data_IF_327281709195
#
_entry.id   IF_327281709195
#
_cell.length_a   1.000
_cell.length_b   1.000
_cell.length_c   1.000
_cell.angle_alpha   90.00
_cell.angle_beta   90.00
_cell.angle_gamma   90.00
#
_symmetry.space_group_name_H-M   'P 1'
#
loop_
_entity.id
_entity.type
_entity.pdbx_description
1 polymer ?
#
# COMPACT_ATOMS: atom_id res chain seq x y z
N UNK A 1 37.84 -12.75 -29.01
CA UNK A 1 37.63 -12.74 -26.88
C UNK A 1 38.07 -11.75 -26.38
N UNK A 2 36.86 -10.80 -26.10
CA UNK A 2 37.44 -9.55 -25.09
C UNK A 2 37.76 -10.39 -23.73
N UNK A 3 39.26 -9.92 -23.64
CA UNK A 3 39.68 -10.05 -22.29
C UNK A 3 39.24 -9.24 -20.89
N UNK A 4 38.83 -10.54 -20.02
CA UNK A 4 38.04 -9.73 -18.93
C UNK A 4 39.52 -9.43 -17.74
N UNK A 5 39.54 -8.50 -17.02
CA UNK A 5 40.46 -7.99 -16.11
C UNK A 5 40.15 -7.86 -15.01
N UNK A 6 40.63 -8.36 -14.15
CA UNK A 6 40.34 -7.96 -12.65
C UNK A 6 40.49 -6.98 -11.84
N UNK A 7 39.67 -6.36 -11.24
CA UNK A 7 40.31 -5.44 -10.29
C UNK A 7 40.95 -5.52 -9.40
N UNK A 8 42.14 -4.94 -9.14
CA UNK A 8 42.70 -5.55 -7.85
C UNK A 8 42.71 -4.71 -6.80
N UNK A 9 42.73 -4.91 -5.25
CA UNK A 9 42.51 -4.77 -4.23
C UNK A 9 43.45 -3.89 -3.42
N UNK A 10 44.47 -3.45 -4.36
CA UNK A 10 45.56 -3.04 -3.73
C UNK A 10 45.25 -0.90 -2.81
N UNK A 11 45.36 -1.37 -1.93
CA UNK A 11 45.77 -0.05 -1.18
C UNK A 11 43.88 0.09 -0.35
N UNK A 12 42.73 -0.29 -1.14
CA UNK A 12 41.56 -0.30 -0.57
C UNK A 12 41.13 -0.86 0.75
N UNK A 13 40.22 -0.34 1.32
CA UNK A 13 39.61 -0.61 2.82
C UNK A 13 38.24 -1.21 2.47
N UNK A 14 37.67 -2.30 2.81
CA UNK A 14 36.10 -2.67 2.92
C UNK A 14 35.79 -1.47 3.93
N UNK A 15 34.50 -1.34 3.90
CA UNK A 15 33.73 -0.88 4.25
C UNK A 15 32.66 -1.61 4.86
N UNK A 16 32.54 -1.90 5.83
CA UNK A 16 31.19 -2.90 6.36
C UNK A 16 30.06 -1.94 7.19
N UNK A 17 29.28 -2.57 6.39
CA UNK A 17 27.72 -1.87 6.29
C UNK A 17 27.07 -1.11 5.27
N UNK A 18 26.75 0.11 5.57
CA UNK A 18 26.29 1.03 4.61
C UNK A 18 27.14 2.31 4.21
N UNK A 19 27.21 2.21 2.93
CA UNK A 19 27.98 2.88 2.36
C UNK A 19 27.31 4.65 2.44
N UNK A 20 28.52 5.32 2.21
CA UNK A 20 27.93 7.03 2.33
C UNK A 20 26.98 7.20 1.17
N UNK A 21 26.25 8.20 1.75
CA UNK A 21 24.86 8.42 0.51
C UNK A 21 24.32 7.17 0.26
N UNK A 22 23.83 5.64 0.93
CA UNK A 22 22.64 4.82 0.93
C UNK A 22 21.50 5.54 0.88
N UNK A 23 20.87 5.13 0.24
CA UNK A 23 19.28 5.74 0.09
C UNK A 23 18.48 4.13 0.66
N UNK A 24 17.68 5.06 1.90
CA UNK A 24 17.19 3.94 2.41
C UNK A 24 15.57 4.49 3.03
N UNK A 25 15.06 3.43 3.36
CA UNK A 25 13.45 3.92 3.74
C UNK A 25 12.94 4.91 2.98
N UNK A 26 12.44 5.90 3.18
CA UNK A 26 11.42 6.64 2.66
C UNK A 26 12.20 7.48 1.31
N UNK A 27 13.42 7.39 1.33
CA UNK A 27 14.33 7.94 0.65
C UNK A 27 14.69 6.99 -0.48
N UNK A 28 14.41 5.81 -0.26
CA UNK A 28 15.04 4.97 -1.26
C UNK A 28 14.33 4.78 -2.71
N UNK A 29 15.25 4.16 -3.88
CA UNK A 29 14.41 4.35 -5.64
C UNK A 29 13.41 3.45 -5.53
N UNK A 30 12.65 3.98 -6.27
CA UNK A 30 11.45 3.18 -6.48
C UNK A 30 11.19 1.85 -6.67
N UNK A 31 10.22 1.05 -6.67
CA UNK A 31 9.98 -0.72 -7.08
C UNK A 31 10.26 -1.08 -5.52
N UNK A 32 11.11 -0.75 -4.40
CA UNK A 32 11.89 -1.56 -3.17
C UNK A 32 10.55 -1.04 -2.55
N UNK A 33 10.48 -1.99 -1.54
CA UNK A 33 8.95 -2.07 -0.35
C UNK A 33 9.08 -1.10 0.29
N UNK A 34 7.91 -0.66 0.76
CA UNK A 34 8.86 0.37 1.92
C UNK A 34 7.46 0.34 3.00
N UNK A 35 7.21 0.29 4.53
CA UNK A 35 6.84 0.32 5.39
C UNK A 35 6.49 1.93 5.78
N UNK A 36 7.20 2.75 5.66
CA UNK A 36 7.25 3.77 6.04
C UNK A 36 6.49 5.00 5.61
N UNK A 37 5.45 4.58 4.52
CA UNK A 37 4.88 5.52 3.79
C UNK A 37 3.87 5.67 4.81
N UNK A 38 3.22 5.14 6.00
CA UNK A 38 2.02 5.14 6.49
C UNK A 38 2.22 4.90 8.15
N UNK A 39 1.57 5.92 9.10
CA UNK A 39 1.92 5.58 10.42
C UNK A 39 1.12 4.11 10.56
N UNK A 40 2.23 3.21 11.58
CA UNK A 40 1.80 1.59 11.24
C UNK A 40 2.81 1.55 12.82
N UNK A 41 1.84 0.23 13.31
CA UNK A 41 2.75 -0.50 14.67
C UNK A 41 3.22 -1.44 14.56
N UNK A 42 3.62 -2.33 14.80
CA UNK A 42 4.55 -3.62 14.56
C UNK A 42 4.41 -4.28 15.78
N UNK A 43 3.91 -5.65 15.95
CA UNK A 43 3.85 -6.19 17.14
C UNK A 43 4.07 -7.70 16.82
N UNK A 44 4.51 -8.42 17.78
CA UNK A 44 4.77 -10.00 18.00
C UNK A 44 3.83 -10.75 18.24
N UNK A 45 2.57 -11.35 17.71
CA UNK A 45 1.63 -11.82 17.94
C UNK A 45 1.28 -13.13 17.04
N UNK A 46 0.79 -14.03 17.42
CA UNK A 46 -0.16 -14.99 17.07
C UNK A 46 -1.30 -14.93 16.01
N UNK A 47 -0.89 -14.60 14.93
CA UNK A 47 -1.68 -14.24 13.84
C UNK A 47 -1.80 -15.27 12.63
N UNK A 48 -2.96 -15.96 12.34
CA UNK A 48 -2.37 -17.38 11.17
C UNK A 48 -2.66 -16.70 10.06
N UNK A 49 -0.75 -16.36 9.78
CA UNK A 49 -0.76 -16.30 8.59
C UNK A 49 -0.33 -17.35 7.45
N UNK A 50 -0.47 -16.74 6.21
CA UNK A 50 -0.73 -18.08 5.11
C UNK A 50 -0.41 -17.28 4.21
N UNK A 51 1.44 -17.78 4.09
CA UNK A 51 2.58 -17.50 2.95
C UNK A 51 2.76 -17.94 2.09
N UNK A 52 2.57 -19.65 2.38
CA UNK A 52 2.56 -20.91 1.61
C UNK A 52 1.20 -21.66 1.31
N UNK A 53 1.18 -22.90 1.48
CA UNK A 53 -0.14 -23.63 1.21
C UNK A 53 -0.37 -23.90 2.53
N UNK A 54 0.38 -23.61 3.28
CA UNK A 54 -0.05 -23.93 4.94
C UNK A 54 -0.01 -22.68 5.36
N UNK A 55 -1.27 -22.80 7.13
CA UNK A 55 -0.55 -21.87 7.95
C UNK A 55 0.52 -21.84 8.71
N UNK A 56 0.80 -20.77 8.96
CA UNK A 56 1.83 -20.77 10.35
C UNK A 56 1.08 -21.33 11.65
N UNK A 57 2.17 -21.87 12.29
CA UNK A 57 1.95 -22.28 13.99
C UNK A 57 2.66 -21.23 14.83
N UNK A 58 3.11 -20.34 14.67
CA UNK A 58 4.08 -19.65 15.53
C UNK A 58 3.67 -18.01 15.02
N UNK A 59 4.22 -17.38 16.41
CA UNK A 59 3.92 -15.58 16.11
C UNK A 59 4.32 -15.19 14.62
N UNK A 60 4.04 -14.10 14.73
CA UNK A 60 4.47 -13.08 13.74
C UNK A 60 4.12 -11.76 14.03
N UNK A 61 5.66 -11.17 12.73
CA UNK A 61 5.26 -9.65 12.90
C UNK A 61 4.10 -9.08 12.45
N UNK A 62 2.91 -8.69 13.87
CA UNK A 62 1.56 -8.04 12.75
C UNK A 62 1.84 -6.49 12.39
N UNK A 63 1.65 -5.93 11.44
CA UNK A 63 1.79 -4.60 10.91
C UNK A 63 0.70 -4.09 11.22
N UNK A 64 -0.04 -3.41 11.73
CA UNK A 64 -1.43 -2.44 12.30
C UNK A 64 -1.25 -1.08 10.82
N UNK A 65 -2.34 -0.90 10.07
CA UNK A 65 -1.55 0.45 9.76
C UNK A 65 -2.85 1.42 10.48
N UNK A 66 -2.57 2.84 10.84
CA UNK A 66 -3.28 3.85 11.23
C UNK A 66 -3.82 4.38 9.76
N UNK A 67 -5.04 5.00 10.51
CA UNK A 67 -6.05 5.53 9.46
C UNK A 67 -5.96 7.16 9.53
N UNK A 68 -5.27 7.44 8.27
CA UNK A 68 -4.85 8.76 8.16
C UNK A 68 -6.49 9.80 7.88
N UNK A 69 -7.27 9.46 7.39
CA UNK A 69 -8.22 9.98 6.60
C UNK A 69 -9.61 9.37 7.54
N UNK A 70 -9.26 8.87 9.03
CA UNK A 70 -10.50 8.68 9.68
C UNK A 70 -11.07 10.26 10.09
N UNK A 71 -12.58 10.34 10.03
CA UNK A 71 -13.37 11.54 10.06
C UNK A 71 -13.40 12.17 8.84
N UNK A 72 -12.58 12.03 7.68
CA UNK A 72 -12.87 12.92 6.82
C UNK A 72 -14.17 11.70 5.81
N UNK A 73 -14.79 12.96 5.13
CA UNK A 73 -16.54 12.95 4.30
C UNK A 73 -15.86 12.57 3.10
N UNK A 74 -16.52 11.64 2.25
CA UNK A 74 -15.87 10.48 1.33
C UNK A 74 -16.09 11.31 0.61
N UNK A 75 -17.00 12.34 0.67
CA UNK A 75 -17.01 13.63 -1.04
C UNK A 75 -15.59 14.39 -0.48
N UNK A 76 -15.24 14.54 0.49
CA UNK A 76 -13.92 15.26 0.74
C UNK A 76 -12.47 14.38 0.50
N UNK A 77 -12.52 13.38 0.47
CA UNK A 77 -11.48 12.14 -0.29
C UNK A 77 -11.43 12.28 -1.37
N UNK A 78 -12.83 12.09 -2.01
CA UNK A 78 -12.58 12.41 -3.64
C UNK A 78 -12.21 13.38 -3.96
N UNK A 79 -12.72 14.44 -3.53
CA UNK A 79 -11.72 15.89 -3.84
C UNK A 79 -10.09 15.83 -4.02
N UNK A 80 -10.06 15.03 -2.58
CA UNK A 80 -8.45 15.09 -2.51
C UNK A 80 -7.84 13.78 -3.49
N UNK A 81 -8.05 12.81 -3.45
CA UNK A 81 -7.53 11.65 -4.20
C UNK A 81 -8.18 11.66 -6.01
N UNK A 82 -9.48 11.92 -6.46
CA UNK A 82 -9.73 11.78 -7.63
C UNK A 82 -8.87 12.51 -8.32
N UNK A 83 -8.89 12.12 -9.45
CA UNK A 83 -7.58 12.90 -10.61
C UNK A 83 -6.67 13.06 -10.10
N UNK A 84 -6.51 12.76 -9.43
CA UNK A 84 -4.70 13.14 -8.48
C UNK A 84 -3.67 11.33 -8.54
N UNK A 85 -2.32 12.15 -8.74
CA UNK A 85 -1.63 11.14 -8.60
C UNK A 85 -1.29 10.16 -7.08
N UNK A 86 -1.67 9.09 -7.07
CA UNK A 86 -1.81 8.12 -5.79
C UNK A 86 -0.78 7.09 -5.73
N UNK A 87 -0.58 6.42 -4.50
CA UNK A 87 0.18 5.30 -4.61
C UNK A 87 -0.28 4.13 -4.16
N UNK A 88 -0.27 3.32 -5.17
CA UNK A 88 -1.37 1.71 -4.41
C UNK A 88 -0.14 0.81 -4.71
N UNK A 89 -0.60 -0.51 -3.79
CA UNK A 89 -0.42 -1.78 -3.94
C UNK A 89 1.06 -2.11 -2.61
N UNK A 90 0.79 -1.09 -1.63
CA UNK A 90 1.53 -0.99 -0.01
C UNK A 90 1.75 -2.92 -0.46
N UNK A 91 2.76 -3.01 0.61
CA UNK A 91 4.23 -2.61 0.65
C UNK A 91 4.98 -2.10 -0.67
N UNK A 92 4.52 -2.78 -1.70
CA UNK A 92 4.95 -2.53 -3.26
C UNK A 92 4.37 -1.25 -3.75
N UNK A 93 4.86 -0.36 -3.67
CA UNK A 93 4.58 1.06 -4.15
C UNK A 93 4.61 1.25 -5.16
N UNK A 94 3.68 1.60 -6.42
CA UNK A 94 3.29 1.62 -7.27
C UNK A 94 2.55 2.77 -7.65
N UNK A 95 3.09 3.70 -8.92
CA UNK A 95 2.62 5.07 -9.03
C UNK A 95 1.07 4.60 -9.83
N UNK A 96 -0.04 5.78 -9.69
CA UNK A 96 -1.63 5.21 -10.05
C UNK A 96 -2.20 5.76 -10.08
N UNK A 97 -3.55 6.51 -10.85
CA UNK A 97 -4.00 7.68 -10.94
C UNK A 97 -5.29 7.24 -10.75
N UNK A 98 -5.71 8.14 -9.72
CA UNK A 98 -7.19 7.70 -8.86
C UNK A 98 -8.44 8.16 -10.00
N UNK A 99 -8.98 7.31 -10.50
CA UNK A 99 -10.15 7.79 -11.50
C UNK A 99 -11.33 7.54 -10.90
N UNK A 100 -11.49 7.10 -9.71
CA UNK A 100 -13.29 7.33 -8.47
C UNK A 100 -13.30 6.58 -7.53
N UNK A 101 -13.66 7.07 -6.35
CA UNK A 101 -13.86 6.41 -5.06
C UNK A 101 -15.04 5.85 -5.06
N UNK A 102 -15.53 4.55 -3.90
CA UNK A 102 -16.33 4.42 -3.86
C UNK A 102 -16.74 3.58 -2.47
N UNK A 103 -17.88 3.69 -1.77
CA UNK A 103 -18.14 3.26 -0.35
C UNK A 103 -19.51 2.17 -0.60
N UNK A 104 -19.69 1.71 0.16
CA UNK A 104 -20.96 0.72 -0.24
C UNK A 104 -22.15 0.82 -0.99
N UNK A 105 -22.18 1.81 -1.09
CA UNK A 105 -23.62 2.33 -1.47
C UNK A 105 -23.49 3.72 -3.28
N UNK A 106 -22.30 4.66 -2.92
CA UNK A 106 -22.03 5.09 -3.77
C UNK A 106 -20.72 4.97 -4.97
N UNK A 107 -20.55 5.66 -5.77
CA UNK A 107 -19.52 5.44 -6.19
C UNK A 107 -19.26 7.34 -6.23
N UNK A 108 -18.08 7.69 -6.36
CA UNK A 108 -17.71 9.06 -6.13
C UNK A 108 -17.08 9.62 -7.49
N UNK A 109 -17.14 10.76 -8.26
CA UNK A 109 -16.70 11.29 -9.31
C UNK A 109 -16.20 12.44 -8.98
N UNK A 110 -15.44 12.67 -10.04
CA UNK A 110 -15.16 14.89 -9.72
C UNK A 110 -16.04 15.23 -11.33
N UNK A 111 -16.27 15.55 -11.21
CA UNK A 111 -17.14 16.18 -12.76
C UNK A 111 -15.86 17.68 -13.00
N UNK A 112 -16.00 16.91 -14.27
CA UNK A 112 -14.66 18.13 -15.34
C UNK A 112 -14.93 19.46 -15.23
N UNK A 113 -16.26 19.82 -14.94
CA UNK A 113 -16.70 21.01 -15.39
C UNK A 113 -16.79 21.46 -13.94
N UNK A 114 -17.35 21.03 -12.95
CA UNK A 114 -18.45 21.65 -11.90
C UNK A 114 -16.66 21.57 -11.00
N UNK A 115 -15.94 20.45 -11.07
CA UNK A 115 -14.59 20.02 -10.11
C UNK A 115 -15.34 19.93 -8.63
N UNK A 116 -16.91 19.80 -8.79
CA UNK A 116 -17.35 19.05 -7.53
C UNK A 116 -17.53 16.99 -7.47
N UNK A 117 -17.95 16.96 -6.65
CA UNK A 117 -17.71 15.29 -6.05
C UNK A 117 -19.06 14.94 -6.36
N UNK A 118 -19.34 14.12 -7.35
CA UNK A 118 -20.60 13.25 -7.40
C UNK A 118 -20.66 12.11 -7.12
N UNK A 119 -21.72 11.90 -5.87
CA UNK A 119 -21.90 10.71 -5.47
C UNK A 119 -22.87 9.87 -6.33
N UNK A 120 -22.76 9.03 -7.07
CA UNK A 120 -23.60 8.25 -7.94
C UNK A 120 -23.87 6.86 -7.15
N UNK A 121 -25.79 6.65 -6.64
CA UNK A 121 -25.66 5.43 -6.32
C UNK A 121 -25.15 4.32 -7.26
N UNK A 122 -24.62 3.01 -6.59
CA UNK A 122 -24.51 1.96 -7.74
C UNK A 122 -25.29 0.78 -6.64
N UNK A 123 -25.61 -0.21 -8.19
CA UNK A 123 -26.12 -1.45 -7.70
C UNK A 123 -25.35 -2.94 -7.30
N UNK A 124 -24.04 -2.10 -7.14
CA UNK A 124 -22.75 -3.61 -6.97
C UNK A 124 -22.40 -3.60 -5.50
N UNK A 125 -23.10 -3.42 -4.86
CA UNK A 125 -23.10 -3.45 -3.12
C UNK A 125 -22.50 -5.05 -3.12
N UNK A 126 -23.02 -5.83 -3.25
CA UNK A 126 -22.48 -7.23 -2.76
C UNK A 126 -20.90 -7.70 -3.63
N UNK A 127 -20.63 -7.16 -4.64
CA UNK A 127 -19.58 -7.43 -5.22
C UNK A 127 -18.34 -6.44 -4.67
N UNK A 128 -18.91 -5.10 -4.23
CA UNK A 128 -18.19 -4.23 -3.65
C UNK A 128 -17.70 -4.66 -2.33
N UNK A 129 -18.45 -5.29 -1.50
CA UNK A 129 -18.33 -5.48 -0.52
C UNK A 129 -17.59 -6.90 -0.29
N UNK A 130 -17.45 -8.17 -1.06
CA UNK A 130 -16.80 -8.84 -1.40
C UNK A 130 -15.76 -8.72 -1.98
N UNK A 131 -15.27 -7.56 -2.38
CA UNK A 131 -13.91 -6.97 -3.02
C UNK A 131 -13.02 -6.09 -1.66
N UNK A 132 -14.12 -5.50 -0.93
CA UNK A 132 -13.27 -4.99 0.54
C UNK A 132 -13.03 -5.96 1.64
N UNK A 133 -13.79 -6.98 1.65
CA UNK A 133 -13.09 -8.22 2.41
C UNK A 133 -12.44 -9.10 2.09
N UNK A 134 -12.20 -8.89 0.49
CA UNK A 134 -11.40 -9.71 -0.24
C UNK A 134 -9.67 -9.08 0.14
N UNK A 135 -9.77 -7.32 0.23
CA UNK A 135 -8.17 -6.38 0.70
C UNK A 135 -8.25 -6.71 1.62
N UNK A 136 -9.22 -7.08 2.99
CA UNK A 136 -9.36 -7.15 4.24
C UNK A 136 -8.12 -8.39 4.40
N UNK A 137 -8.34 -9.34 4.00
CA UNK A 137 -8.18 -10.98 3.91
C UNK A 137 -6.69 -11.35 3.52
N UNK A 138 -6.53 -10.30 2.07
CA UNK A 138 -5.62 -10.28 1.41
C UNK A 138 -4.30 -9.56 2.11
N UNK A 139 -4.37 -8.75 2.50
CA UNK A 139 -3.43 -7.75 3.48
C UNK A 139 -3.14 -8.71 4.78
N UNK A 140 -4.32 -9.03 5.27
CA UNK A 140 -4.54 -9.93 7.14
C UNK A 140 -3.44 -11.17 6.80
N UNK A 141 -3.95 -12.53 5.79
CA UNK A 141 -3.44 -13.50 5.53
C UNK A 141 -2.30 -13.86 5.56
N UNK A 142 -2.08 -12.98 3.82
CA UNK A 142 -1.27 -13.40 3.24
C UNK A 142 0.45 -12.42 3.76
N UNK A 143 -0.20 -11.13 4.04
CA UNK A 143 0.84 -9.88 4.84
C UNK A 143 0.82 -9.63 5.53
N UNK A 144 1.00 -10.07 6.46
CA UNK A 144 0.60 -10.04 8.07
C UNK A 144 0.35 -8.35 8.36
N UNK A 145 -0.74 -7.92 7.55
CA UNK A 145 -1.13 -6.71 7.44
C UNK A 145 -2.33 -6.38 7.97
N UNK A 146 -2.51 -5.57 8.87
CA UNK A 146 -3.90 -5.33 9.21
C UNK A 146 -4.22 -3.75 9.04
N UNK A 147 -5.09 -3.74 8.02
CA UNK A 147 -5.70 -2.15 7.48
C UNK A 147 -7.17 -1.85 8.28
N UNK A 148 -7.40 -2.16 9.02
CA UNK A 148 -8.84 -2.26 9.23
C UNK A 148 -10.07 -2.44 8.59
N UNK A 149 -11.23 -2.39 8.90
CA UNK A 149 -12.36 -2.36 8.28
C UNK A 149 -12.50 -1.21 6.78
N UNK A 150 -12.49 -2.39 5.36
CA UNK A 150 -12.65 -0.93 4.03
C UNK A 150 -13.53 -0.40 4.36
N UNK A 151 -13.87 1.32 4.65
CA UNK A 151 -14.61 1.95 4.58
C UNK A 151 -15.04 2.40 2.85
N UNK A 152 -13.31 2.81 2.31
CA UNK A 152 -13.80 3.40 1.11
C UNK A 152 -13.37 2.31 -0.21
N UNK A 153 -13.10 2.24 -0.96
CA UNK A 153 -12.21 1.84 -2.30
C UNK A 153 -11.74 2.97 -3.28
N UNK A 154 -10.83 2.93 -3.72
CA UNK A 154 -9.73 3.96 -4.72
C UNK A 154 -9.90 3.13 -5.73
N UNK A 155 -10.50 3.71 -6.78
CA UNK A 155 -10.64 3.05 -8.27
C UNK A 155 -8.97 3.83 -9.45
N UNK A 156 -8.21 2.63 -9.57
CA UNK A 156 -7.13 3.41 -10.54
C UNK A 156 -7.02 2.57 -11.68
#
# INVERSE_FOLDING_TARGET
MTKYILPTLGGLRLIKGLCEGALLGKDTIAGFPLLCFSPHKGDLEFHIVKIHQSERKGDSIVIRIENPYQGNKDEDLAISLVRNQVYVGYPFLQDARAVALSDDLFRYTIDPLTKRPQGIPHNWMISWKRSADSLEYEYSKKGGTVIGLVKVIVHV
#
